data_IF_189496213293
#
_entry.id   IF_189496213293
#
_cell.length_a   1.000
_cell.length_b   1.000
_cell.length_c   1.000
_cell.angle_alpha   90.00
_cell.angle_beta   90.00
_cell.angle_gamma   90.00
#
_symmetry.space_group_name_H-M   'P 1'
#
loop_
_entity.id
_entity.type
_entity.pdbx_description
1 polymer ?
#
# COMPACT_ATOMS: atom_id res chain seq x y z
N UNK A 1 -0.59 -11.82 28.09
CA UNK A 1 -0.34 -10.81 28.24
C UNK A 1 -0.72 -9.75 26.77
N UNK A 2 -1.62 -8.58 27.51
CA UNK A 2 -2.23 -7.34 26.65
C UNK A 2 -0.61 -6.58 26.32
N UNK A 3 -0.60 -6.30 24.40
CA UNK A 3 0.30 -6.17 24.15
C UNK A 3 -0.47 -4.62 24.71
N UNK A 4 0.08 -3.38 25.05
CA UNK A 4 -0.09 -2.23 24.73
C UNK A 4 -0.59 -1.55 23.21
N UNK A 5 -2.10 -0.90 23.16
CA UNK A 5 -2.23 -0.25 22.30
C UNK A 5 -0.98 0.43 21.21
N UNK A 6 -0.47 -0.24 19.89
CA UNK A 6 0.36 0.67 19.61
C UNK A 6 -0.57 1.99 19.52
N UNK A 7 1.03 2.82 20.23
CA UNK A 7 0.48 4.85 19.49
C UNK A 7 1.48 4.82 18.90
N UNK A 8 1.30 5.61 17.56
CA UNK A 8 1.68 6.17 16.25
C UNK A 8 2.69 7.06 16.63
N UNK A 9 4.13 7.30 16.44
CA UNK A 9 4.75 8.17 17.25
C UNK A 9 4.97 9.57 16.29
N UNK A 10 4.36 10.75 16.84
CA UNK A 10 4.30 11.88 16.11
C UNK A 10 5.49 12.41 15.41
N UNK A 11 5.52 12.99 14.21
CA UNK A 11 7.05 13.13 13.83
C UNK A 11 6.24 15.05 13.51
N UNK A 12 6.47 15.68 14.35
CA UNK A 12 6.76 17.04 14.10
C UNK A 12 7.62 17.86 12.83
N UNK A 13 7.17 18.10 11.17
CA UNK A 13 7.75 18.69 10.30
C UNK A 13 8.07 17.38 9.60
N UNK A 14 7.89 17.98 8.15
CA UNK A 14 8.96 16.85 6.62
C UNK A 14 10.27 17.08 7.03
N UNK A 15 10.80 16.17 8.20
CA UNK A 15 12.22 15.57 8.72
C UNK A 15 13.14 15.35 7.79
N UNK A 16 14.14 15.56 8.32
CA UNK A 16 15.58 14.79 7.36
C UNK A 16 14.83 12.86 6.81
N UNK A 17 14.13 12.52 8.24
CA UNK A 17 13.57 11.10 8.15
C UNK A 17 12.99 10.99 6.37
N UNK A 18 11.65 11.93 6.55
CA UNK A 18 10.95 11.58 5.70
C UNK A 18 11.57 11.63 3.93
N UNK A 19 12.38 12.79 4.10
CA UNK A 19 12.71 13.22 3.03
C UNK A 19 13.89 12.02 2.55
N UNK A 20 14.63 11.45 3.52
CA UNK A 20 15.30 9.89 3.58
C UNK A 20 14.82 8.73 2.44
N UNK A 21 13.43 8.94 3.19
CA UNK A 21 12.34 7.43 2.65
C UNK A 21 12.12 7.67 1.49
N UNK A 22 11.76 9.22 1.05
CA UNK A 22 11.21 9.31 -0.12
C UNK A 22 12.29 9.01 -1.58
N UNK A 23 13.59 8.87 -1.19
CA UNK A 23 14.82 8.90 -2.11
C UNK A 23 14.70 7.35 -1.72
N UNK A 24 14.67 6.88 -0.77
CA UNK A 24 15.13 5.20 -0.85
C UNK A 24 14.42 4.49 -2.09
N UNK A 25 12.95 4.84 -1.65
CA UNK A 25 11.49 4.19 -1.92
C UNK A 25 11.20 4.47 -3.91
N UNK A 26 12.36 5.75 -3.76
CA UNK A 26 12.12 5.82 -5.44
C UNK A 26 12.62 4.78 -6.69
N UNK A 27 13.78 3.97 -5.73
CA UNK A 27 13.79 2.79 -6.91
C UNK A 27 13.03 1.45 -6.90
N UNK A 28 12.04 1.61 -5.76
CA UNK A 28 11.29 0.69 -5.52
C UNK A 28 9.95 0.43 -6.66
N UNK A 29 9.93 1.86 -7.46
CA UNK A 29 8.68 2.41 -7.81
C UNK A 29 9.07 1.66 -9.55
N UNK A 30 8.12 1.38 -9.90
CA UNK A 30 7.85 0.79 -11.14
C UNK A 30 6.33 1.08 -12.01
N UNK A 31 6.19 0.80 -13.39
CA UNK A 31 5.28 1.13 -14.33
C UNK A 31 5.09 -0.11 -14.21
N UNK A 32 3.58 -0.42 -14.32
CA UNK A 32 2.45 -1.39 -14.61
C UNK A 32 1.25 -1.58 -15.24
N UNK A 33 0.36 -0.12 -15.03
CA UNK A 33 -1.39 -0.78 -15.33
C UNK A 33 -1.45 0.37 -15.88
N UNK A 34 -1.75 -0.08 -17.31
CA UNK A 34 -2.20 0.86 -18.35
C UNK A 34 -3.78 2.20 -17.91
N UNK A 35 -4.06 3.17 -18.13
CA UNK A 35 -4.63 4.39 -17.57
C UNK A 35 -6.40 3.57 -17.72
N UNK A 36 -6.63 3.19 -19.14
CA UNK A 36 -8.15 2.54 -19.72
C UNK A 36 -8.51 1.45 -18.17
N UNK A 37 -7.18 0.68 -17.85
CA UNK A 37 -7.97 -0.42 -16.93
C UNK A 37 -8.20 0.01 -15.40
N UNK A 38 -7.59 0.92 -15.31
CA UNK A 38 -7.23 2.34 -13.75
C UNK A 38 -8.67 3.12 -14.22
N UNK A 39 -9.27 3.01 -14.90
CA UNK A 39 -10.44 4.53 -15.26
C UNK A 39 -11.36 3.52 -14.58
N UNK A 40 -11.49 2.13 -15.51
CA UNK A 40 -12.79 1.36 -15.32
C UNK A 40 -12.67 0.44 -14.22
N UNK A 41 -11.35 0.45 -13.27
CA UNK A 41 -11.37 0.28 -11.88
C UNK A 41 -12.15 0.98 -10.96
N UNK A 42 -11.15 2.17 -11.10
CA UNK A 42 -11.95 3.59 -10.27
C UNK A 42 -13.36 3.82 -10.19
N UNK A 43 -14.07 3.43 -11.74
CA UNK A 43 -15.55 3.71 -12.00
C UNK A 43 -16.09 2.84 -11.27
N UNK A 44 -15.73 1.61 -11.57
CA UNK A 44 -16.36 0.14 -10.89
C UNK A 44 -16.80 0.33 -9.01
N UNK A 45 -15.45 0.96 -8.81
CA UNK A 45 -15.10 1.21 -7.04
C UNK A 45 -15.57 2.40 -6.94
N UNK A 46 -16.36 3.09 -6.94
CA UNK A 46 -16.72 4.59 -6.44
C UNK A 46 -17.51 4.28 -5.48
N UNK A 47 -18.61 3.48 -5.22
CA UNK A 47 -19.43 3.25 -4.41
C UNK A 47 -18.95 2.18 -3.20
N UNK A 48 -17.55 1.72 -3.44
CA UNK A 48 -17.03 0.72 -2.17
C UNK A 48 -17.32 1.63 -1.26
N UNK A 49 -17.32 0.24 -0.27
CA UNK A 49 -17.62 0.97 1.37
C UNK A 49 -16.69 0.30 2.32
N UNK A 50 -16.47 0.47 3.29
CA UNK A 50 -15.38 -0.06 4.55
C UNK A 50 -16.14 -1.39 4.64
N UNK A 51 -16.03 -2.20 5.27
CA UNK A 51 -16.50 -3.82 5.28
C UNK A 51 -16.99 -3.32 6.96
N UNK A 52 -18.02 -3.94 7.51
CA UNK A 52 -18.60 -3.58 9.03
C UNK A 52 -17.32 -4.14 9.70
N UNK A 53 -16.97 -4.82 9.67
CA UNK A 53 -15.93 -5.53 10.78
C UNK A 53 -14.67 -5.02 10.62
N UNK A 54 -13.97 -4.13 9.85
CA UNK A 54 -12.98 -3.08 9.82
C UNK A 54 -12.91 -2.34 10.70
N UNK A 55 -14.11 -2.05 11.23
CA UNK A 55 -14.18 -0.60 12.25
C UNK A 55 -13.65 -1.12 13.81
N UNK A 56 -13.25 -2.27 14.08
CA UNK A 56 -12.76 -2.66 15.48
C UNK A 56 -11.50 -2.87 15.01
N UNK A 57 -10.93 -2.82 14.27
CA UNK A 57 -9.52 -2.63 13.82
C UNK A 57 -8.61 -0.95 13.07
N UNK A 58 -9.46 -0.33 13.38
CA UNK A 58 -8.95 1.16 12.58
C UNK A 58 -8.19 1.92 13.33
N UNK A 59 -7.10 1.56 13.88
CA UNK A 59 -5.73 1.76 14.40
C UNK A 59 -4.91 1.19 13.51
N UNK A 60 -4.53 0.27 13.20
CA UNK A 60 -3.60 -0.64 12.82
C UNK A 60 -2.82 -0.42 11.88
N UNK A 61 -3.52 0.03 10.18
CA UNK A 61 -3.12 0.23 9.56
C UNK A 61 -3.37 2.13 9.08
N UNK A 62 -2.19 2.48 8.01
CA UNK A 62 -2.72 3.90 7.14
C UNK A 62 -3.67 3.47 6.06
N UNK A 63 -3.66 2.61 6.26
CA UNK A 63 -5.06 2.44 4.63
C UNK A 63 -6.13 1.65 5.44
N UNK A 64 -7.18 1.12 4.37
CA UNK A 64 -8.09 0.79 4.77
C UNK A 64 -8.47 -0.24 3.62
N UNK A 65 -9.27 -1.28 3.40
CA UNK A 65 -9.37 -1.76 2.53
C UNK A 65 -11.54 -2.20 2.24
N UNK A 66 -11.46 -1.20 0.85
CA UNK A 66 -12.52 -1.38 0.91
C UNK A 66 -13.28 -2.92 0.06
N UNK A 67 -14.76 -2.76 0.47
CA UNK A 67 -15.38 -3.87 -0.34
C UNK A 67 -16.72 -3.15 -1.35
N UNK A 68 -16.82 -4.13 -2.14
CA UNK A 68 -17.94 -3.78 -3.25
C UNK A 68 -17.84 -5.62 -3.53
N UNK A 69 -19.49 -6.08 -3.97
CA UNK A 69 -19.34 -7.22 -4.91
C UNK A 69 -18.87 -7.27 -5.89
N UNK A 70 -18.21 -8.34 -6.46
CA UNK A 70 -17.04 -8.31 -7.76
C UNK A 70 -15.75 -7.20 -7.75
N UNK A 71 -16.01 -6.35 -6.80
CA UNK A 71 -14.78 -6.13 -6.90
C UNK A 71 -13.18 -6.59 -6.47
N UNK A 72 -13.09 -7.73 -5.67
CA UNK A 72 -12.05 -8.58 -5.77
C UNK A 72 -11.70 -9.26 -6.97
N UNK A 73 -12.62 -9.71 -7.86
CA UNK A 73 -12.51 -10.95 -9.17
C UNK A 73 -11.84 -9.42 -10.35
N UNK A 74 -12.08 -7.88 -10.30
CA UNK A 74 -11.51 -6.76 -10.98
C UNK A 74 -10.32 -6.65 -10.75
N UNK A 75 -9.67 -6.50 -9.14
CA UNK A 75 -8.79 -6.35 -8.65
C UNK A 75 -8.29 -7.93 -8.94
N UNK A 76 -8.21 -8.89 -8.90
CA UNK A 76 -7.54 -9.78 -9.02
C UNK A 76 -7.24 -10.33 -9.98
N UNK A 77 -7.87 -9.85 -11.13
CA UNK A 77 -7.26 -10.01 -12.95
C UNK A 77 -5.25 -9.02 -12.96
N UNK A 78 -5.55 -7.94 -12.13
CA UNK A 78 -4.51 -7.07 -11.76
C UNK A 78 -3.24 -7.14 -11.14
N UNK A 79 -3.65 -8.17 -9.93
CA UNK A 79 -2.72 -8.50 -9.17
C UNK A 79 -2.24 -10.10 -9.22
N UNK A 80 -3.11 -10.85 -10.85
CA UNK A 80 -2.31 -11.88 -11.06
C UNK A 80 -1.77 -11.28 -12.62
N UNK A 81 -2.02 -10.41 -13.25
CA UNK A 81 -1.11 -10.11 -14.21
C UNK A 81 0.77 -9.11 -13.79
N UNK A 82 0.62 -8.59 -12.43
CA UNK A 82 1.49 -7.73 -11.76
C UNK A 82 2.52 -8.95 -11.23
N UNK A 83 1.85 -9.90 -10.47
CA UNK A 83 2.64 -11.35 -10.22
C UNK A 83 3.81 -11.98 -11.09
N UNK A 84 3.24 -11.91 -12.69
CA UNK A 84 3.57 -13.02 -13.58
C UNK A 84 4.66 -12.27 -14.11
N UNK A 85 4.48 -10.89 -13.88
CA UNK A 85 5.73 -10.13 -14.66
C UNK A 85 6.98 -10.34 -13.61
N UNK A 86 8.24 -10.66 -14.33
CA UNK A 86 8.88 -11.37 -13.88
C UNK A 86 9.81 -9.62 -13.53
N UNK A 87 10.16 -8.35 -14.11
CA UNK A 87 10.51 -7.57 -13.74
C UNK A 87 9.76 -6.60 -12.70
N UNK A 88 8.64 -6.86 -12.33
CA UNK A 88 8.03 -6.35 -11.43
C UNK A 88 8.30 -7.14 -9.95
N UNK A 89 8.39 -8.64 -9.80
CA UNK A 89 9.84 -9.19 -9.09
C UNK A 89 11.28 -9.38 -9.17
N UNK A 90 11.58 -8.83 -9.89
CA UNK A 90 13.19 -8.68 -9.82
C UNK A 90 13.32 -7.78 -8.51
N UNK A 91 12.44 -6.12 -9.20
CA UNK A 91 12.53 -4.70 -8.92
C UNK A 91 11.92 -4.93 -7.39
N UNK A 92 10.61 -5.82 -6.91
CA UNK A 92 10.13 -5.74 -5.77
C UNK A 92 11.44 -6.65 -4.50
N UNK A 93 12.06 -7.84 -5.60
CA UNK A 93 13.21 -8.47 -4.30
C UNK A 93 14.02 -7.59 -4.53
N UNK A 94 14.79 -6.78 -5.10
CA UNK A 94 15.79 -6.04 -5.26
C UNK A 94 16.02 -5.06 -3.85
N UNK A 95 14.82 -4.51 -4.14
CA UNK A 95 14.30 -3.15 -2.88
C UNK A 95 14.44 -3.96 -1.65
N UNK A 96 13.68 -4.97 -1.26
CA UNK A 96 13.13 -5.87 0.17
C UNK A 96 14.45 -6.81 0.52
N UNK A 97 15.30 -6.48 -0.48
CA UNK A 97 16.89 -7.82 -0.31
C UNK A 97 16.03 -9.49 -0.23
N UNK A 98 15.06 -9.83 -0.47
CA UNK A 98 14.70 -11.13 -0.75
C UNK A 98 14.80 -11.73 -1.79
N UNK A 99 14.75 -12.61 -2.07
CA UNK A 99 14.44 -13.96 -3.08
C UNK A 99 13.49 -13.87 -3.73
N UNK A 100 12.98 -14.32 -4.86
CA UNK A 100 12.03 -14.79 -5.73
C UNK A 100 11.54 -16.34 -5.60
N UNK A 101 10.52 -16.55 -4.93
CA UNK A 101 10.01 -17.75 -4.49
C UNK A 101 9.39 -18.61 -5.78
N UNK A 102 9.08 -17.55 -6.67
CA UNK A 102 7.84 -17.91 -7.45
C UNK A 102 7.15 -17.15 -8.14
N UNK A 103 6.16 -17.26 -9.15
CA UNK A 103 5.25 -16.19 -9.87
C UNK A 103 3.59 -16.68 -9.59
N UNK A 104 3.16 -15.69 -10.12
CA UNK A 104 1.84 -15.91 -10.09
C UNK A 104 0.99 -15.77 -9.09
N UNK A 105 -0.39 -15.97 -8.91
CA UNK A 105 -0.81 -16.04 -7.75
C UNK A 105 -0.73 -16.64 -6.51
N UNK A 106 0.10 -17.70 -6.60
CA UNK A 106 1.25 -18.35 -5.61
C UNK A 106 1.57 -17.45 -4.78
N UNK A 107 2.00 -16.71 -4.71
CA UNK A 107 2.78 -15.14 -4.31
C UNK A 107 2.05 -14.37 -3.29
N UNK A 108 0.84 -14.35 -3.88
CA UNK A 108 -0.18 -13.12 -3.48
C UNK A 108 -0.85 -13.97 -2.44
N UNK A 109 -0.41 -13.26 -1.25
CA UNK A 109 -1.35 -13.30 0.40
C UNK A 109 -2.94 -12.65 0.31
N UNK A 110 -2.78 -11.94 0.03
CA UNK A 110 -4.04 -10.89 0.45
C UNK A 110 -3.65 -9.81 -0.94
N UNK A 111 -4.96 -9.26 -1.38
CA UNK A 111 -4.87 -7.90 -2.44
C UNK A 111 -6.53 -7.28 -2.12
N UNK A 112 -6.68 -6.15 -2.75
CA UNK A 112 -7.52 -5.47 -2.63
C UNK A 112 -7.50 -4.35 -3.00
N UNK A 113 -8.88 -3.17 -3.12
CA UNK A 113 -8.58 -1.63 -3.63
C UNK A 113 -8.80 -1.20 -1.83
N UNK A 114 -7.92 -0.20 -1.91
CA UNK A 114 -7.66 0.38 -0.66
C UNK A 114 -7.75 2.00 -1.10
N UNK A 115 -8.12 2.58 0.15
CA UNK A 115 -7.98 3.84 0.67
C UNK A 115 -7.12 4.12 1.85
N UNK A 116 -6.55 5.34 1.54
CA UNK A 116 -5.30 5.80 2.89
C UNK A 116 -6.60 6.43 3.87
N UNK A 117 -6.12 6.62 5.02
CA UNK A 117 -6.46 7.35 5.79
C UNK A 117 -5.79 8.46 6.41
N UNK A 118 -7.21 9.00 6.63
CA UNK A 118 -6.24 10.81 7.66
C UNK A 118 -5.71 10.34 8.95
N UNK A 119 -4.63 10.74 9.30
CA UNK A 119 -4.07 10.71 10.92
C UNK A 119 -5.64 11.19 11.60
N UNK A 120 -5.29 10.88 13.04
CA UNK A 120 -6.10 11.20 13.89
C UNK A 120 -6.30 12.69 13.93
N UNK A 121 -5.08 12.84 14.07
CA UNK A 121 -4.60 14.55 14.57
C UNK A 121 -4.40 15.13 13.54
N UNK A 122 -5.28 15.30 12.48
CA UNK A 122 -4.73 15.68 10.62
C UNK A 122 -4.06 16.54 10.80
N UNK A 123 -2.85 16.54 11.48
CA UNK A 123 -1.29 17.32 11.37
C UNK A 123 -0.48 17.25 11.50
N UNK A 124 -0.28 16.00 12.03
CA UNK A 124 1.35 15.37 12.57
C UNK A 124 1.24 14.28 11.60
N UNK A 125 2.59 13.73 11.06
CA UNK A 125 3.31 12.97 10.70
C UNK A 125 3.08 11.74 11.30
N UNK A 126 3.14 10.20 10.83
CA UNK A 126 3.08 9.49 11.93
C UNK A 126 3.65 8.19 11.41
N UNK A 127 4.99 7.77 12.25
CA UNK A 127 5.76 6.58 12.40
C UNK A 127 4.92 5.49 12.46
N UNK A 128 4.45 4.42 11.13
CA UNK A 128 3.91 3.01 11.05
C UNK A 128 5.32 1.88 11.20
N UNK A 129 5.15 1.25 12.42
CA UNK A 129 6.23 0.49 12.63
C UNK A 129 5.24 -1.02 12.19
N UNK A 130 5.62 -1.62 11.21
CA UNK A 130 5.66 -2.95 10.28
C UNK A 130 3.72 -2.74 9.64
N UNK A 131 3.53 -2.63 8.58
CA UNK A 131 2.78 -2.11 7.60
C UNK A 131 2.57 -3.49 7.29
N UNK A 132 3.36 -4.37 7.00
CA UNK A 132 2.86 -6.08 6.89
C UNK A 132 2.82 -6.41 8.63
N UNK A 133 1.27 -7.00 8.68
CA UNK A 133 0.65 -7.22 10.07
C UNK A 133 0.67 -8.89 10.34
N UNK A 134 1.01 -9.13 9.11
CA UNK A 134 0.77 -10.65 9.26
C UNK A 134 2.58 -11.42 9.89
N UNK A 135 2.60 -12.23 10.75
CA UNK A 135 3.66 -13.32 11.67
C UNK A 135 5.05 -13.33 10.19
N UNK A 136 4.77 -13.46 9.24
CA UNK A 136 5.68 -14.01 7.69
C UNK A 136 6.04 -12.00 6.98
N UNK A 137 7.16 -12.69 7.20
CA UNK A 137 7.78 -10.79 6.21
C UNK A 137 7.16 -11.17 4.94
N UNK A 138 6.29 -9.91 4.68
CA UNK A 138 6.02 -9.97 3.55
C UNK A 138 6.13 -8.31 2.72
N UNK A 139 6.16 -7.95 1.47
CA UNK A 139 6.49 -7.11 0.44
C UNK A 139 4.79 -6.48 0.42
N UNK A 140 4.59 -5.44 0.63
CA UNK A 140 3.19 -4.72 0.55
C UNK A 140 3.74 -3.87 -1.10
N UNK A 141 2.76 -4.07 -1.76
CA UNK A 141 3.06 -3.38 -3.48
C UNK A 141 1.29 -2.41 -3.12
N UNK A 142 1.74 -1.19 -3.44
CA UNK A 142 0.66 -0.14 -3.63
C UNK A 142 1.06 -0.19 -5.09
N UNK A 143 -0.41 -0.02 -5.82
CA UNK A 143 -0.65 0.17 -7.32
C UNK A 143 -1.63 1.75 -7.34
N UNK A 144 -0.54 2.46 -7.83
CA UNK A 144 -1.63 4.09 -7.67
C UNK A 144 -2.53 3.90 -9.03
N UNK A 145 -3.87 3.94 -8.63
CA UNK A 145 -5.29 4.44 -8.95
C UNK A 145 -5.44 5.95 -9.86
N UNK A 146 -4.69 6.96 -9.08
CA UNK A 146 -4.90 8.13 -9.21
C UNK A 146 -3.16 8.37 -8.88
N UNK A 147 -2.56 10.01 -8.96
CA UNK A 147 -1.61 10.34 -8.41
C UNK A 147 -1.58 10.68 -6.79
N UNK A 148 -0.06 9.42 -5.99
CA UNK A 148 -0.42 9.34 -5.24
C UNK A 148 1.06 10.11 -4.54
N UNK A 149 0.56 11.00 -3.14
CA UNK A 149 1.41 11.85 -2.57
C UNK A 149 1.18 12.23 -1.25
N UNK A 150 2.10 13.24 -0.75
CA UNK A 150 1.31 13.33 0.67
C UNK A 150 0.74 13.98 0.62
N UNK A 151 -0.49 14.70 -0.42
CA UNK A 151 -1.76 15.37 -0.10
C UNK A 151 -3.00 14.57 0.19
N UNK A 152 -2.58 13.16 -0.18
CA UNK A 152 -3.52 11.91 -0.57
C UNK A 152 -3.53 10.92 0.73
N UNK A 153 -3.04 11.09 1.10
CA UNK A 153 -2.46 10.32 2.68
C UNK A 153 -1.27 8.82 2.05
N UNK A 154 -0.82 9.48 1.03
CA UNK A 154 0.47 9.05 0.45
C UNK A 154 1.85 9.55 0.84
N UNK A 155 3.07 8.41 1.32
CA UNK A 155 4.39 9.01 1.73
C UNK A 155 5.22 9.53 0.33
N UNK A 156 4.82 8.79 -0.83
CA UNK A 156 5.59 9.32 -1.46
C UNK A 156 4.99 9.59 -2.98
N UNK A 157 5.86 10.16 -3.67
CA UNK A 157 4.73 10.77 -4.85
C UNK A 157 4.96 9.62 -5.66
N UNK A 158 4.02 8.88 -6.54
CA UNK A 158 3.52 7.60 -7.28
C UNK A 158 2.54 8.00 -8.35
N UNK A 159 3.09 8.13 -9.97
CA UNK A 159 2.25 8.61 -10.69
C UNK A 159 0.77 7.69 -11.04
N UNK A 160 0.14 7.71 -11.31
CA UNK A 160 -1.25 6.98 -11.43
C UNK A 160 -0.53 6.30 -13.02
N UNK A 161 -1.18 4.41 -12.14
CA UNK A 161 -0.63 3.55 -12.86
C UNK A 161 0.97 2.83 -12.31
N UNK A 162 1.29 3.76 -11.81
CA UNK A 162 2.86 3.21 -11.17
C UNK A 162 2.31 2.52 -9.59
N UNK A 163 3.53 1.74 -9.28
CA UNK A 163 3.89 1.16 -8.39
C UNK A 163 4.45 1.59 -7.59
N UNK A 164 4.62 0.71 -6.47
CA UNK A 164 5.68 0.73 -5.34
C UNK A 164 6.05 -0.23 -4.17
N UNK A 165 6.77 -0.69 -4.25
CA UNK A 165 7.00 -1.97 -3.01
C UNK A 165 7.69 -1.10 -1.66
N UNK A 166 7.59 -1.85 -0.59
CA UNK A 166 7.30 -1.43 0.75
C UNK A 166 7.26 -2.76 1.59
N UNK A 167 8.52 -2.87 2.20
CA UNK A 167 9.02 -3.60 3.05
C UNK A 167 7.54 -3.91 4.19
N UNK A 168 7.35 -5.13 4.18
CA UNK A 168 6.52 -5.41 5.42
C UNK A 168 6.88 -5.36 6.98
N UNK A 169 8.15 -5.35 7.48
CA UNK A 169 9.02 -5.08 8.59
C UNK A 169 9.78 -2.58 8.32
N UNK A 170 9.31 -2.73 7.58
CA UNK A 170 9.63 -0.94 7.50
C UNK A 170 9.17 -0.31 8.52
N UNK A 171 10.01 0.77 8.95
CA UNK A 171 9.16 1.74 9.41
C UNK A 171 8.77 2.71 8.31
N UNK A 172 7.54 3.57 8.39
CA UNK A 172 7.13 4.19 7.54
C UNK A 172 6.35 5.00 8.07
N UNK A 173 7.05 6.89 7.57
CA UNK A 173 6.47 7.77 8.22
C UNK A 173 5.37 8.55 7.34
N UNK A 174 4.23 8.56 7.62
CA UNK A 174 2.89 8.44 6.72
C UNK A 174 2.14 10.15 6.92
N UNK A 175 1.83 10.65 5.81
CA UNK A 175 1.31 12.42 6.12
C UNK A 175 -0.04 12.33 6.97
N UNK A 176 -0.35 13.44 7.45
CA UNK A 176 -1.42 13.57 7.94
C UNK A 176 -2.77 13.58 7.47
N UNK A 177 -2.60 13.76 5.95
CA UNK A 177 -3.98 13.29 4.97
C UNK A 177 -4.22 12.04 4.61
N UNK A 178 -5.35 12.14 3.71
CA UNK A 178 -6.27 10.66 3.23
C UNK A 178 -6.87 10.80 2.01
N UNK A 179 -7.48 10.10 1.44
CA UNK A 179 -8.05 9.39 0.33
C UNK A 179 -7.34 9.46 -0.74
N UNK A 180 -6.45 8.92 -0.84
CA UNK A 180 -5.61 8.33 -1.94
C UNK A 180 -6.41 7.08 -2.51
N UNK A 181 -6.55 6.63 -3.45
CA UNK A 181 -7.06 4.98 -3.94
C UNK A 181 -5.76 4.53 -4.62
N UNK A 182 -5.50 3.08 -4.11
CA UNK A 182 -4.66 2.51 -4.46
C UNK A 182 -5.13 0.60 -4.42
N UNK A 183 -4.62 -0.07 -5.41
CA UNK A 183 -4.46 -1.37 -5.48
C UNK A 183 -3.44 -1.60 -4.30
N UNK A 184 -3.59 -2.16 -3.12
CA UNK A 184 -3.24 -3.17 -2.27
C UNK A 184 -2.70 -4.41 -2.29
N UNK A 185 -1.11 -4.94 -2.59
CA UNK A 185 -1.21 -6.70 -2.65
C UNK A 185 -0.48 -6.52 -1.72
N UNK A 186 -0.46 -7.97 -0.70
CA UNK A 186 0.75 -8.63 -0.15
C UNK A 186 1.06 -9.87 -0.71
N UNK A 187 2.63 -9.72 -1.05
CA UNK A 187 3.02 -10.63 -1.78
C UNK A 187 4.47 -11.63 -0.57
N UNK A 188 4.69 -12.65 -0.64
CA UNK A 188 5.93 -13.27 0.23
C UNK A 188 6.73 -13.51 -1.69
N UNK A 189 8.25 -12.58 -0.58
CA UNK A 189 9.65 -13.04 -1.18
C UNK A 189 10.10 -13.54 -0.52
#
# INVERSE_FOLDING_TARGET
>A
MASQPWRPLVVTDESEEVSRQRRNYASAIGSFTPSEVIDDVVAFARDAELPGVYSEFEDDYWYEMLEKHGLSDKVGAIADAWSEEMANLQRAAAHVSRPIIGTGRSLIKKFGFCRFKPTSDQRSWYLHKDPGTDEEVQTMVFIALQDLGPHNGFPFQVARGQYVCIDGKASIITPPTGGGLAICLSIRL
#
